data_IF_895553460524
#
_entry.id   IF_895553460524
#
_cell.length_a   1.000
_cell.length_b   1.000
_cell.length_c   1.000
_cell.angle_alpha   90.00
_cell.angle_beta   90.00
_cell.angle_gamma   90.00
#
_symmetry.space_group_name_H-M   'P 1'
#
loop_
_entity.id
_entity.type
_entity.pdbx_description
1 polymer ?
#
# COMPACT_ATOMS: atom_id res chain seq x y z
N UNK A 1 5.85 37.67 -20.61
CA UNK A 1 5.56 36.79 -19.45
C UNK A 1 5.41 35.06 -19.69
N UNK A 2 6.53 34.56 -19.01
CA UNK A 2 6.56 33.13 -18.61
C UNK A 2 6.11 32.71 -17.53
N UNK A 3 5.23 31.92 -17.40
CA UNK A 3 4.43 31.55 -16.35
C UNK A 3 5.05 30.40 -15.73
N UNK A 4 5.78 30.36 -14.85
CA UNK A 4 6.75 29.74 -13.84
C UNK A 4 5.48 28.85 -13.52
N UNK A 5 5.43 27.29 -13.77
CA UNK A 5 4.23 26.57 -13.32
C UNK A 5 5.60 25.89 -11.72
N UNK A 6 5.35 26.98 -10.73
CA UNK A 6 5.52 26.26 -9.15
C UNK A 6 4.56 25.52 -8.68
N UNK A 7 5.14 23.92 -9.31
CA UNK A 7 4.50 23.10 -8.29
C UNK A 7 4.49 23.78 -7.18
N UNK A 8 3.33 24.41 -6.57
CA UNK A 8 3.40 24.76 -5.00
C UNK A 8 3.35 23.26 -4.15
N UNK A 9 4.26 23.02 -3.82
CA UNK A 9 4.26 22.50 -2.75
C UNK A 9 3.40 22.61 -2.00
N UNK A 10 2.73 21.33 -1.37
CA UNK A 10 1.35 21.40 -0.67
C UNK A 10 2.54 21.87 1.06
N UNK A 11 1.18 22.15 1.96
CA UNK A 11 2.12 22.20 3.21
C UNK A 11 2.84 20.60 3.46
N UNK A 12 3.83 20.32 3.87
CA UNK A 12 5.06 19.12 4.41
C UNK A 12 3.46 19.02 5.13
N UNK A 13 3.21 17.58 5.07
CA UNK A 13 2.36 16.62 5.46
C UNK A 13 2.56 16.36 7.06
N UNK A 14 2.23 16.89 8.06
CA UNK A 14 2.78 16.13 9.17
C UNK A 14 2.90 14.80 9.02
N UNK A 15 4.28 13.72 9.68
CA UNK A 15 4.52 12.47 9.11
C UNK A 15 3.54 11.79 10.30
N UNK A 16 2.17 12.52 10.89
CA UNK A 16 1.49 11.92 11.74
C UNK A 16 -0.23 11.87 11.09
N UNK A 17 0.31 12.85 9.81
CA UNK A 17 -1.06 13.24 8.85
C UNK A 17 -1.32 12.01 8.06
N UNK A 18 -1.68 10.74 8.55
CA UNK A 18 -1.91 9.45 8.11
C UNK A 18 -3.00 10.32 6.32
N UNK A 19 -3.05 10.22 5.03
CA UNK A 19 -3.49 10.28 3.85
C UNK A 19 -4.99 9.42 4.42
N UNK A 20 -6.13 10.19 5.10
CA UNK A 20 -7.07 9.78 5.68
C UNK A 20 -8.14 9.38 4.95
N UNK A 21 -7.56 8.46 3.61
CA UNK A 21 -8.54 7.82 2.39
C UNK A 21 -8.30 6.50 2.62
N UNK A 22 -7.64 6.05 3.38
CA UNK A 22 -7.16 4.63 3.14
C UNK A 22 -6.89 4.02 4.78
N UNK A 23 -7.62 3.56 5.22
CA UNK A 23 -7.32 2.83 6.65
C UNK A 23 -5.96 1.95 6.88
N UNK A 24 -5.10 2.20 8.29
CA UNK A 24 -4.12 1.38 8.17
C UNK A 24 -4.11 0.28 7.92
N UNK A 25 -4.67 -0.95 7.89
CA UNK A 25 -5.00 -1.80 7.39
C UNK A 25 -4.78 -2.07 5.64
N UNK A 26 -5.38 -1.26 4.98
CA UNK A 26 -5.26 -1.06 3.55
C UNK A 26 -3.75 -0.62 3.30
N UNK A 27 -3.08 -0.15 3.90
CA UNK A 27 -1.78 0.68 4.15
C UNK A 27 -0.70 -0.42 3.91
N UNK A 28 -1.42 -1.50 5.47
CA UNK A 28 -0.29 -2.21 5.83
C UNK A 28 -0.36 -3.92 4.75
N UNK A 29 -1.30 -3.77 4.20
CA UNK A 29 -1.47 -4.21 2.86
C UNK A 29 -0.63 -3.73 1.60
N UNK A 30 -0.87 -2.42 1.36
CA UNK A 30 0.71 -2.06 0.63
C UNK A 30 1.38 -2.27 0.52
N UNK A 31 2.40 -2.61 1.78
CA UNK A 31 4.01 -3.10 2.44
C UNK A 31 3.63 -4.50 1.66
N UNK A 32 2.85 -4.98 2.45
CA UNK A 32 3.31 -6.69 2.57
C UNK A 32 2.59 -7.27 1.08
N UNK A 33 2.03 -6.73 -0.14
CA UNK A 33 1.89 -7.18 -1.24
C UNK A 33 2.96 -6.97 -2.07
N UNK A 34 4.29 -7.04 -2.01
CA UNK A 34 5.04 -6.81 -2.34
C UNK A 34 6.47 -7.81 -2.69
N UNK A 35 6.49 -8.37 -3.74
CA UNK A 35 6.49 -8.50 -4.78
C UNK A 35 4.52 -8.54 -5.00
N UNK A 36 3.78 -8.07 -5.69
CA UNK A 36 2.26 -8.76 -5.85
C UNK A 36 2.05 -10.32 -6.18
N UNK A 37 0.92 -10.96 -5.21
CA UNK A 37 0.55 -11.89 -4.96
C UNK A 37 1.24 -13.12 -4.48
N UNK A 38 2.34 -12.41 -3.73
CA UNK A 38 2.88 -12.98 -2.02
C UNK A 38 2.18 -13.45 -0.91
N UNK A 39 0.41 -13.32 -1.17
CA UNK A 39 -0.25 -13.22 0.23
C UNK A 39 -1.34 -14.15 -0.41
N UNK A 40 -1.61 -14.88 0.37
CA UNK A 40 -3.01 -15.79 0.03
C UNK A 40 -4.03 -15.11 0.46
N UNK A 41 -5.27 -14.89 -0.42
CA UNK A 41 -6.96 -14.79 -0.38
C UNK A 41 -6.92 -14.75 1.16
N UNK A 42 -6.83 -15.59 2.17
CA UNK A 42 -7.01 -15.75 3.76
C UNK A 42 -6.01 -14.76 4.51
N UNK A 43 -4.88 -14.43 3.56
CA UNK A 43 -3.74 -13.43 4.75
C UNK A 43 -4.14 -12.37 4.31
N UNK A 44 -4.80 -12.09 3.10
CA UNK A 44 -5.07 -10.99 2.24
C UNK A 44 -6.54 -10.55 3.22
N UNK A 45 -7.48 -11.21 3.11
CA UNK A 45 -8.83 -10.94 4.61
C UNK A 45 -8.27 -10.49 5.80
N UNK A 46 -7.07 -11.68 6.37
CA UNK A 46 -7.00 -10.84 8.03
C UNK A 46 -6.17 -9.73 8.00
N UNK A 47 -5.29 -9.39 6.41
CA UNK A 47 -4.64 -8.34 6.91
C UNK A 47 -6.07 -6.79 6.68
N UNK A 48 -7.16 -7.38 6.65
CA UNK A 48 -7.91 -6.42 6.10
C UNK A 48 -8.87 -6.61 7.46
N UNK A 49 -8.55 -7.04 8.62
CA UNK A 49 -9.43 -7.17 9.67
C UNK A 49 -10.75 -8.24 9.83
N UNK A 50 -10.29 -9.18 8.53
CA UNK A 50 -11.82 -10.41 8.22
C UNK A 50 -13.07 -9.56 8.31
N UNK A 51 -13.11 -8.40 7.26
CA UNK A 51 -14.31 -7.76 7.53
C UNK A 51 -14.68 -7.57 5.83
N UNK A 52 -16.01 -8.14 5.90
CA UNK A 52 -16.53 -7.98 4.41
C UNK A 52 -16.87 -7.19 3.79
N UNK A 53 -17.52 -6.05 4.59
CA UNK A 53 -17.98 -4.89 4.06
C UNK A 53 -16.75 -3.91 3.89
N UNK A 54 -16.04 -3.66 4.82
CA UNK A 54 -14.86 -3.10 4.71
C UNK A 54 -13.87 -3.40 3.58
N UNK A 55 -13.72 -4.90 3.04
CA UNK A 55 -13.14 -5.11 1.87
C UNK A 55 -14.18 -4.91 0.69
N UNK A 56 -15.17 -4.91 0.83
CA UNK A 56 -16.07 -4.33 -0.86
C UNK A 56 -15.87 -3.11 -0.37
N UNK A 57 -16.07 -2.21 0.44
CA UNK A 57 -15.76 -0.66 0.38
C UNK A 57 -14.56 -0.07 -0.18
N UNK A 58 -13.68 -0.87 -0.27
CA UNK A 58 -12.01 -0.74 -0.73
C UNK A 58 -11.47 -1.63 -2.09
N UNK A 59 -13.08 -2.33 -2.51
CA UNK A 59 -12.85 -2.96 -3.73
C UNK A 59 -13.78 -1.71 -4.58
N UNK A 60 -14.41 -1.27 -4.38
CA UNK A 60 -15.40 -0.04 -4.69
C UNK A 60 -14.46 1.45 -5.00
N UNK A 61 -13.50 1.36 -3.97
CA UNK A 61 -12.57 3.17 -4.19
C UNK A 61 -11.55 2.16 -4.96
N UNK A 62 -10.76 0.82 -5.08
CA UNK A 62 -10.07 0.98 -6.43
C UNK A 62 -10.58 0.37 -7.84
N UNK A 63 -11.88 0.46 -7.61
CA UNK A 63 -12.45 0.39 -8.99
C UNK A 63 -12.32 1.53 -9.75
N UNK A 64 -12.89 2.58 -8.76
CA UNK A 64 -12.96 4.21 -9.02
C UNK A 64 -12.10 4.17 -9.70
N UNK A 65 -10.55 4.57 -8.73
CA UNK A 65 -9.12 5.02 -9.07
C UNK A 65 -8.77 4.38 -10.54
N UNK A 66 -9.15 3.26 -10.54
CA UNK A 66 -8.65 2.03 -11.82
C UNK A 66 -9.31 2.79 -12.98
N UNK A 67 -10.63 3.53 -12.73
CA UNK A 67 -11.57 4.11 -13.34
C UNK A 67 -11.19 5.54 -14.16
N UNK A 68 -10.37 6.53 -12.69
CA UNK A 68 -10.16 8.00 -12.75
C UNK A 68 -8.84 7.82 -14.01
N UNK A 69 -7.91 6.78 -13.68
CA UNK A 69 -6.71 6.61 -14.07
C UNK A 69 -6.75 6.36 -15.85
N UNK A 70 -8.20 5.51 -15.82
CA UNK A 70 -8.19 5.43 -17.33
C UNK A 70 -8.79 6.46 -18.16
N UNK A 71 -9.84 6.75 -17.90
CA UNK A 71 -10.25 8.46 -17.83
C UNK A 71 -9.21 9.53 -18.43
N UNK A 72 -7.98 9.93 -17.55
CA UNK A 72 -6.69 10.64 -17.35
C UNK A 72 -6.34 9.79 -18.47
N UNK A 73 -5.65 8.92 -19.12
CA UNK A 73 -5.20 8.38 -20.31
C UNK A 73 -6.20 8.97 -21.55
N UNK A 74 -7.32 8.45 -21.22
CA UNK A 74 -8.20 9.18 -22.40
C UNK A 74 -8.22 10.56 -22.81
N UNK A 75 -8.40 11.66 -21.74
CA UNK A 75 -7.96 13.07 -21.83
C UNK A 75 -7.10 13.09 -22.33
N UNK A 76 -5.94 12.59 -22.31
CA UNK A 76 -4.45 13.18 -22.59
C UNK A 76 -4.48 12.69 -24.19
N UNK A 77 -4.75 11.68 -24.60
CA UNK A 77 -5.16 10.98 -25.87
C UNK A 77 -5.73 11.86 -26.35
N UNK A 78 -6.98 12.09 -25.91
CA UNK A 78 -8.00 13.35 -26.73
C UNK A 78 -7.19 14.82 -26.85
N UNK A 79 -6.70 15.17 -26.22
CA UNK A 79 -6.18 16.50 -26.54
C UNK A 79 -4.65 16.87 -27.19
N UNK A 80 -4.20 15.38 -27.89
CA UNK A 80 -2.95 15.78 -28.46
C UNK A 80 -1.81 15.30 -27.82
N UNK A 81 -1.66 14.79 -26.22
CA UNK A 81 -0.34 15.03 -25.23
C UNK A 81 0.43 13.96 -25.79
N UNK A 82 1.25 13.68 -24.61
CA UNK A 82 2.28 12.72 -25.17
C UNK A 82 2.36 11.42 -24.66
N UNK A 83 2.23 10.88 -25.60
CA UNK A 83 2.34 9.29 -25.30
C UNK A 83 2.55 8.39 -24.05
N UNK A 84 3.80 9.23 -23.63
CA UNK A 84 4.74 8.52 -22.67
C UNK A 84 3.48 8.95 -21.76
N UNK A 85 2.79 10.14 -21.29
CA UNK A 85 2.20 10.69 -20.22
C UNK A 85 0.53 9.30 -20.23
N UNK A 86 -0.02 9.01 -21.61
CA UNK A 86 -0.87 8.62 -21.50
C UNK A 86 -0.53 7.09 -20.93
N UNK A 87 0.96 6.34 -21.36
CA UNK A 87 1.08 4.86 -20.85
C UNK A 87 1.21 5.07 -19.48
N UNK A 88 1.78 5.53 -18.49
CA UNK A 88 1.62 6.23 -17.28
C UNK A 88 0.31 6.00 -16.73
N UNK A 89 -0.54 6.97 -17.09
CA UNK A 89 -1.89 6.94 -16.41
C UNK A 89 -1.94 4.79 -16.61
N UNK A 90 -2.33 4.56 -17.68
CA UNK A 90 -2.46 3.28 -17.83
C UNK A 90 -1.64 2.39 -17.45
N UNK A 91 -0.47 2.15 -16.92
CA UNK A 91 -0.41 1.60 -16.05
C UNK A 91 -0.42 1.38 -14.74
N UNK A 92 -0.80 2.97 -13.96
CA UNK A 92 -1.51 3.05 -12.88
C UNK A 92 -2.81 2.45 -12.97
N UNK A 93 -3.67 2.88 -13.61
CA UNK A 93 -5.20 2.15 -13.74
C UNK A 93 -4.99 0.77 -13.66
N UNK A 94 -3.98 -0.03 -14.36
CA UNK A 94 -4.05 -1.80 -14.28
C UNK A 94 -3.45 -1.73 -12.57
N UNK A 95 -2.85 -1.21 -12.07
CA UNK A 95 -2.15 -1.27 -10.67
C UNK A 95 -3.74 -1.21 -10.16
N UNK A 96 -4.42 -0.37 -10.28
CA UNK A 96 -5.79 -0.07 -9.11
C UNK A 96 -6.44 -1.23 -9.51
N UNK A 97 -6.50 -1.49 -10.70
CA UNK A 97 -7.88 -2.79 -11.30
C UNK A 97 -6.83 -4.14 -10.64
N UNK A 98 -5.71 -4.39 -10.64
CA UNK A 98 -5.06 -5.82 -9.83
C UNK A 98 -5.31 -5.53 -8.60
N UNK A 99 -5.07 -4.26 -7.40
CA UNK A 99 -5.37 -4.27 -5.94
C UNK A 99 -7.12 -4.67 -6.07
N UNK A 100 -7.87 -4.03 -6.85
CA UNK A 100 -8.97 -4.51 -6.48
C UNK A 100 -9.46 -5.77 -6.66
N UNK A 101 -8.69 -6.83 -7.93
CA UNK A 101 -8.73 -8.11 -8.05
C UNK A 101 -8.20 -9.05 -6.52
N UNK A 102 -7.33 -8.36 -6.35
CA UNK A 102 -6.68 -9.30 -5.24
C UNK A 102 -7.87 -9.21 -3.86
N UNK A 103 -8.01 -8.06 -3.98
CA UNK A 103 -9.35 -7.83 -2.73
C UNK A 103 -10.39 -9.00 -3.01
N UNK A 104 -11.02 -8.81 -4.37
CA UNK A 104 -12.09 -9.93 -4.58
C UNK A 104 -11.74 -11.38 -3.97
N UNK A 105 -10.38 -11.65 -4.43
CA UNK A 105 -10.12 -13.38 -4.32
C UNK A 105 -10.30 -13.03 -2.26
N UNK A 106 -10.12 -12.19 -1.29
CA UNK A 106 -10.06 -12.41 -0.34
C UNK A 106 -11.87 -12.51 0.18
N UNK A 107 -12.53 -11.17 -0.54
CA UNK A 107 -13.94 -11.68 0.05
C UNK A 107 -14.63 -13.13 -0.28
N UNK A 108 -14.16 -13.10 -1.71
CA UNK A 108 -14.96 -14.42 -1.93
C UNK A 108 -13.85 -16.10 -1.22
N UNK A 109 -13.10 -15.69 -0.58
CA UNK A 109 -12.46 -16.38 0.42
C UNK A 109 -13.40 -16.66 2.17
N UNK A 110 -13.59 -14.90 2.18
CA UNK A 110 -14.48 -15.17 3.44
C UNK A 110 -16.08 -15.39 3.35
N UNK A 111 -16.36 -15.41 2.28
CA UNK A 111 -17.78 -15.82 1.51
C UNK A 111 -18.10 -17.53 1.66
N UNK A 112 -16.63 -17.82 1.24
CA UNK A 112 -16.71 -19.63 1.40
C UNK A 112 -15.72 -20.15 3.38
N UNK A 113 -15.60 -19.03 4.00
CA UNK A 113 -15.84 -19.31 5.11
C UNK A 113 -16.22 -18.53 6.15
N UNK A 114 -17.53 -18.38 6.19
CA UNK A 114 -18.16 -17.70 7.17
C UNK A 114 -18.23 -17.31 9.01
N UNK A 115 -17.08 -18.42 9.30
CA UNK A 115 -17.01 -18.54 10.72
C UNK A 115 -15.69 -18.08 10.90
N UNK A 116 -14.97 -17.29 10.23
CA UNK A 116 -13.42 -16.74 10.26
C UNK A 116 -14.29 -15.64 11.20
N UNK A 117 -13.11 -15.57 12.44
CA UNK A 117 -13.59 -14.32 13.21
C UNK A 117 -12.69 -12.50 12.78
N UNK A 118 -13.52 -11.90 12.96
CA UNK A 118 -13.30 -10.50 13.02
C UNK A 118 -11.34 -10.52 13.59
N UNK A 119 -10.76 -9.97 12.72
CA UNK A 119 -9.25 -9.31 13.28
C UNK A 119 -9.20 -7.82 13.97
N UNK A 120 -8.61 -7.80 15.08
CA UNK A 120 -8.25 -6.61 15.68
C UNK A 120 -6.58 -6.23 14.83
N UNK A 121 -6.55 -5.03 14.48
CA UNK A 121 -5.26 -4.76 14.29
C UNK A 121 -4.31 -4.51 15.09
N UNK A 122 -3.07 -5.50 14.72
CA UNK A 122 -2.26 -5.36 15.79
C UNK A 122 -0.81 -5.25 15.47
N UNK A 123 -0.67 -4.55 14.50
CA UNK A 123 0.60 -3.92 13.57
C UNK A 123 0.90 -2.64 13.58
N UNK A 124 0.40 -1.69 14.55
CA UNK A 124 0.41 -0.14 14.83
C UNK A 124 2.41 0.61 15.10
N UNK A 125 2.91 -0.75 15.49
CA UNK A 125 4.45 -0.11 16.30
C UNK A 125 5.10 -0.45 14.58
N UNK A 126 4.59 -1.81 14.27
CA UNK A 126 5.80 -1.89 12.63
C UNK A 126 5.58 -0.96 11.45
N UNK A 127 3.48 -1.02 11.35
CA UNK A 127 3.68 -0.14 10.06
C UNK A 127 4.13 1.42 10.19
N UNK A 128 4.43 2.17 11.97
CA UNK A 128 4.81 3.08 11.85
C UNK A 128 6.43 3.10 11.48
N UNK A 129 6.76 2.09 11.85
CA UNK A 129 8.23 2.14 11.42
C UNK A 129 8.75 2.44 10.19
N UNK A 130 7.97 1.05 9.27
CA UNK A 130 8.09 1.06 8.52
C UNK A 130 7.49 2.52 7.29
N UNK A 131 6.88 3.67 7.97
CA UNK A 131 6.29 4.94 7.55
C UNK A 131 7.84 5.36 7.77
N UNK A 132 8.34 6.03 9.00
CA UNK A 132 9.55 6.18 9.75
C UNK A 132 10.43 6.48 8.59
N UNK A 133 10.72 4.92 8.04
CA UNK A 133 12.13 4.41 7.51
C UNK A 133 11.91 4.67 6.08
N UNK A 134 10.56 5.12 5.48
CA UNK A 134 9.76 5.72 4.37
C UNK A 134 9.91 6.70 3.88
N UNK A 135 9.81 7.35 4.84
CA UNK A 135 9.67 9.10 5.42
C UNK A 135 11.43 9.50 5.09
N UNK A 136 12.05 8.82 6.01
CA UNK A 136 13.37 9.11 6.07
C UNK A 136 14.24 8.69 4.89
N UNK A 137 14.04 7.46 4.04
CA UNK A 137 14.59 7.79 2.47
C UNK A 137 14.11 8.26 1.40
N UNK A 138 12.67 9.37 1.44
CA UNK A 138 12.24 10.17 0.61
C UNK A 138 12.86 11.33 0.60
N UNK A 139 12.84 11.77 2.14
CA UNK A 139 13.96 12.87 2.23
C UNK A 139 14.58 12.95 1.76
N UNK A 140 15.87 12.08 2.02
CA UNK A 140 17.11 12.06 1.29
C UNK A 140 17.25 11.76 -0.24
N UNK A 141 16.17 10.80 -1.01
CA UNK A 141 16.44 11.32 -1.97
C UNK A 141 15.95 12.59 -2.68
N UNK A 142 14.97 13.72 -1.68
CA UNK A 142 14.80 15.32 -2.45
C UNK A 142 15.95 15.63 -1.85
N UNK A 143 16.84 15.62 -0.92
CA UNK A 143 18.26 16.12 -0.62
C UNK A 143 18.70 15.37 -1.83
N UNK A 144 19.27 14.63 -2.75
CA UNK A 144 20.00 14.13 -3.77
C UNK A 144 19.89 15.17 -4.98
N UNK A 145 17.96 15.18 -5.07
CA UNK A 145 17.64 15.75 -6.35
C UNK A 145 18.16 17.38 -6.34
N UNK A 146 18.96 17.88 -5.37
CA UNK A 146 19.41 19.45 -5.55
C UNK A 146 20.20 19.66 -6.94
N UNK A 147 20.19 20.79 -7.48
CA UNK A 147 21.18 21.33 -8.43
C UNK A 147 22.38 20.88 -9.05
N UNK A 148 22.79 20.52 -7.69
CA UNK A 148 24.30 20.34 -7.65
C UNK A 148 24.83 18.78 -7.29
N UNK A 149 23.60 18.03 -7.87
CA UNK A 149 24.00 16.93 -8.01
C UNK A 149 23.65 16.21 -9.19
N UNK A 150 24.53 15.45 -10.11
CA UNK A 150 24.45 15.83 -11.42
C UNK A 150 24.58 14.15 -11.71
N UNK A 151 24.61 12.89 -10.83
CA UNK A 151 24.18 11.26 -10.98
C UNK A 151 23.08 11.12 -10.08
N UNK A 152 23.00 9.81 -10.54
CA UNK A 152 21.59 9.24 -9.45
C UNK A 152 21.64 9.31 -8.22
N UNK A 153 20.84 9.12 -7.78
CA UNK A 153 21.09 9.33 -5.99
C UNK A 153 21.70 8.32 -5.38
N UNK A 154 21.36 6.57 -5.93
CA UNK A 154 22.76 5.66 -5.29
C UNK A 154 23.91 6.07 -5.67
N UNK A 155 24.61 6.65 -6.78
CA UNK A 155 25.80 6.74 -7.48
C UNK A 155 26.52 8.30 -7.12
N UNK A 156 25.67 9.07 -6.35
CA UNK A 156 25.84 10.38 -6.33
C UNK A 156 27.14 10.41 -4.97
N UNK A 157 28.09 11.31 -5.06
CA UNK A 157 29.25 10.68 -4.23
C UNK A 157 29.07 11.60 -3.05
N UNK A 158 28.13 12.56 -2.70
CA UNK A 158 28.19 12.96 -1.74
C UNK A 158 26.69 12.27 -0.76
N UNK A 159 25.96 11.51 -1.72
CA UNK A 159 24.21 10.95 -0.74
C UNK A 159 24.18 9.81 -1.18
N UNK A 160 24.82 8.92 -2.15
CA UNK A 160 24.73 7.59 -2.48
C UNK A 160 24.48 6.90 -0.98
N UNK A 161 25.88 6.73 -0.41
CA UNK A 161 26.06 5.69 0.95
C UNK A 161 24.66 5.91 1.80
N UNK A 162 24.61 7.70 1.89
CA UNK A 162 23.20 7.49 2.67
C UNK A 162 21.78 6.95 2.46
N UNK A 163 21.41 7.14 0.96
CA UNK A 163 20.57 6.75 0.31
C UNK A 163 20.41 5.40 0.31
N UNK A 164 21.42 4.38 0.12
CA UNK A 164 21.34 3.08 0.13
C UNK A 164 21.07 2.75 1.70
N UNK A 165 21.65 3.33 2.59
CA UNK A 165 21.43 2.64 4.01
C UNK A 165 19.99 2.74 4.56
N UNK A 166 19.30 4.34 3.98
CA UNK A 166 18.01 4.10 4.25
C UNK A 166 16.97 3.44 3.27
N UNK A 167 17.40 3.11 1.91
CA UNK A 167 16.66 2.20 1.54
C UNK A 167 16.93 0.83 2.08
N UNK A 168 17.98 -0.19 2.83
CA UNK A 168 18.21 -1.04 3.42
C UNK A 168 16.99 -0.82 4.83
N UNK A 169 17.82 0.42 5.28
CA UNK A 169 16.50 0.36 6.77
C UNK A 169 15.48 0.41 7.07
N UNK A 170 14.48 0.53 5.24
CA UNK A 170 13.01 0.70 4.68
C UNK A 170 12.80 -0.70 4.60
N UNK A 171 13.56 -1.67 4.14
CA UNK A 171 13.50 -2.99 3.22
C UNK A 171 13.07 -3.68 4.70
N UNK A 172 14.10 -3.81 5.94
CA UNK A 172 14.15 -4.27 7.17
C UNK A 172 12.67 -4.19 7.68
N UNK A 173 12.61 -2.79 7.59
CA UNK A 173 11.39 -2.70 8.72
C UNK A 173 10.21 -3.37 8.09
N UNK A 174 9.78 -2.97 6.20
CA UNK A 174 9.01 -4.42 5.59
C UNK A 174 9.30 -5.54 6.03
N UNK A 175 10.72 -6.52 6.13
CA UNK A 175 10.44 -7.44 6.74
C UNK A 175 10.52 -7.96 8.27
N UNK A 176 10.26 -6.85 8.79
CA UNK A 176 9.74 -6.93 10.54
C UNK A 176 8.19 -7.04 10.02
N UNK A 177 7.30 -6.23 9.48
CA UNK A 177 6.31 -5.52 9.56
C UNK A 177 5.65 -7.12 9.05
N UNK A 178 6.42 -7.86 7.87
CA UNK A 178 5.71 -8.82 7.37
C UNK A 178 6.07 -10.13 8.66
N UNK A 179 7.21 -10.89 8.62
CA UNK A 179 7.48 -11.41 10.02
C UNK A 179 5.76 -11.58 10.89
N UNK A 180 6.20 -10.38 11.52
CA UNK A 180 5.10 -9.93 12.80
C UNK A 180 3.63 -10.33 11.33
N UNK A 181 3.80 -10.37 10.99
CA UNK A 181 2.26 -10.23 10.30
C UNK A 181 1.53 -11.84 9.78
N UNK A 182 2.83 -12.59 9.69
CA UNK A 182 3.09 -13.64 9.61
C UNK A 182 3.06 -14.68 10.63
N UNK A 183 3.03 -14.61 11.87
CA UNK A 183 3.13 -15.10 12.79
C UNK A 183 1.38 -14.62 13.56
N UNK A 184 1.08 -13.64 13.26
CA UNK A 184 -0.36 -13.31 14.16
C UNK A 184 -1.74 -14.00 12.92
N UNK A 185 -1.23 -14.20 11.50
CA UNK A 185 -2.58 -14.82 10.64
C UNK A 185 -2.25 -15.66 11.11
N UNK A 186 -1.22 -17.01 11.15
CA UNK A 186 -1.37 -18.29 11.43
C UNK A 186 -1.69 -18.69 12.88
N UNK A 187 -1.45 -17.93 14.03
CA UNK A 187 -2.13 -17.87 15.00
C UNK A 187 -3.73 -18.02 15.07
N UNK A 188 -4.26 -17.03 14.17
CA UNK A 188 -5.64 -17.15 13.55
C UNK A 188 -6.46 -18.15 12.84
N UNK A 189 -5.48 -18.54 12.40
CA UNK A 189 -5.68 -20.05 12.03
C UNK A 189 -6.19 -21.59 12.46
N UNK A 190 -5.67 -21.10 13.69
CA UNK A 190 -5.55 -22.21 14.67
C UNK A 190 -6.59 -21.68 15.93
N UNK A 191 -7.70 -20.63 15.77
CA UNK A 191 -8.84 -20.84 16.32
C UNK A 191 -9.64 -21.90 16.16
N UNK A 192 -9.65 -22.49 17.58
CA UNK A 192 -10.48 -23.83 16.32
C UNK A 192 -12.04 -23.33 16.52
N UNK A 193 -12.99 -23.86 16.00
CA UNK A 193 -14.32 -23.77 15.83
C UNK A 193 -15.17 -24.01 17.08
N UNK A 194 -15.51 -22.93 17.25
CA UNK A 194 -16.71 -23.30 18.80
C UNK A 194 -17.79 -24.11 18.68
N UNK A 195 -17.02 -25.28 19.57
CA UNK A 195 -18.05 -26.32 19.56
C UNK A 195 -19.64 -26.08 19.92
N UNK A 196 -20.51 -26.65 18.64
CA UNK A 196 -21.55 -26.35 18.81
C UNK A 196 -22.29 -27.24 20.08
N UNK A 197 -22.10 -27.47 21.29
CA UNK A 197 -22.93 -28.32 22.20
C UNK A 197 -22.85 -28.17 23.21
N UNK A 198 -22.92 -26.94 24.05
CA UNK A 198 -22.90 -27.10 25.49
C UNK A 198 -24.38 -26.72 26.20
N UNK A 199 -25.17 -27.36 26.03
CA UNK A 199 -26.45 -27.60 26.54
C UNK A 199 -26.14 -27.94 27.64
N UNK A 200 -26.14 -27.41 28.68
CA UNK A 200 -26.08 -27.65 30.56
C UNK A 200 -27.38 -27.86 30.76
N UNK A 201 -27.91 -28.50 30.69
CA UNK A 201 -28.70 -29.41 32.05
C UNK A 201 -30.06 -28.54 32.13
#
# INVERSE_FOLDING_TARGET
MKDNNVYKAGPAADPDDIDLNVGREALTLMHLEQPPGCLTPAQIAFALGNDPDYIDALIAHDDDQSSVWSESALHVRNVGGDPDEVEVHLIEARAWGSTAQTKRGALAWLESHPAAPPVDFLLDDELLAVRRAGDSKVRAWRECSGPECTEESRECPAHGTRVVELEDAYDRSVETLRARFLVLSRANDKVPEAVPGSTAR
#
